data_IF_788965578821
#
_entry.id   IF_788965578821
#
_cell.length_a   1.000
_cell.length_b   1.000
_cell.length_c   1.000
_cell.angle_alpha   90.00
_cell.angle_beta   90.00
_cell.angle_gamma   90.00
#
_symmetry.space_group_name_H-M   'P 1'
#
loop_
_entity.id
_entity.type
_entity.pdbx_description
1 polymer ?
#
# COMPACT_ATOMS: atom_id res chain seq x y z
N UNK A 1 0.06 4.70 17.55
CA UNK A 1 -0.63 3.43 16.64
C UNK A 1 0.27 2.79 15.40
N UNK A 2 -0.66 1.81 15.01
CA UNK A 2 0.25 0.64 13.89
C UNK A 2 0.70 1.46 12.69
N UNK A 3 -0.27 2.77 12.14
CA UNK A 3 0.41 3.75 10.81
C UNK A 3 1.21 4.13 11.12
N UNK A 4 1.61 5.04 12.99
CA UNK A 4 2.81 5.86 12.86
C UNK A 4 3.82 4.43 13.08
N UNK A 5 4.15 3.51 13.21
CA UNK A 5 4.89 2.42 13.92
C UNK A 5 5.29 1.76 12.36
N UNK A 6 4.45 1.69 11.52
CA UNK A 6 5.02 1.29 9.87
C UNK A 6 5.46 2.35 9.59
N UNK A 7 5.26 3.37 9.49
CA UNK A 7 5.63 4.42 8.71
C UNK A 7 7.95 4.84 9.87
N UNK A 8 7.36 4.66 10.78
CA UNK A 8 9.19 4.74 11.28
C UNK A 8 9.65 3.97 10.60
N UNK A 9 9.57 2.30 10.72
CA UNK A 9 10.02 1.10 10.44
C UNK A 9 10.10 1.36 8.76
N UNK A 10 9.51 1.98 7.63
CA UNK A 10 9.68 1.91 6.17
C UNK A 10 11.30 3.12 6.37
N UNK A 11 11.11 4.04 7.32
CA UNK A 11 12.25 5.12 7.11
C UNK A 11 13.58 4.18 7.68
N UNK A 12 13.56 3.86 8.55
CA UNK A 12 14.36 2.83 9.34
C UNK A 12 15.53 1.80 8.29
N UNK A 13 14.31 1.10 8.00
CA UNK A 13 14.64 0.09 7.05
C UNK A 13 15.21 0.79 5.99
N UNK A 14 14.72 1.67 4.84
CA UNK A 14 15.29 2.48 3.62
C UNK A 14 16.99 2.90 4.49
N UNK A 15 17.15 3.68 5.47
CA UNK A 15 18.23 4.67 5.90
C UNK A 15 19.48 3.47 6.04
N UNK A 16 18.87 2.65 6.96
CA UNK A 16 20.29 1.09 6.92
C UNK A 16 20.17 -0.05 5.77
N UNK A 17 19.40 -0.08 5.22
CA UNK A 17 19.62 -0.87 3.88
C UNK A 17 18.75 0.35 2.50
N UNK A 18 19.16 0.89 2.10
CA UNK A 18 18.42 1.47 0.81
C UNK A 18 18.43 0.87 -0.47
N UNK A 19 18.64 0.14 -0.92
CA UNK A 19 18.47 -0.98 -2.03
C UNK A 19 17.25 -1.93 -1.54
N UNK A 20 17.19 -1.99 -0.10
CA UNK A 20 16.44 -3.04 0.29
C UNK A 20 14.87 -3.02 -0.38
N UNK A 21 13.95 -3.76 -0.37
CA UNK A 21 12.62 -3.47 -1.29
C UNK A 21 11.80 -4.27 0.21
N UNK A 22 10.95 -3.11 0.18
CA UNK A 22 10.04 -3.01 1.66
C UNK A 22 8.26 -3.32 1.26
N UNK A 23 8.09 -4.36 1.71
CA UNK A 23 6.62 -4.01 1.04
C UNK A 23 5.60 -4.11 2.57
N UNK A 24 4.68 -2.97 2.43
CA UNK A 24 3.87 -2.72 3.47
C UNK A 24 2.14 -3.07 3.41
N UNK A 25 2.00 -3.78 3.55
CA UNK A 25 -0.02 -4.29 3.62
C UNK A 25 -0.29 -3.02 4.67
N UNK A 26 -1.62 -2.59 4.28
CA UNK A 26 -2.39 -2.30 4.60
C UNK A 26 -4.02 -2.12 4.71
N UNK A 27 -4.97 -1.85 5.56
CA UNK A 27 -6.41 -2.24 5.90
C UNK A 27 -6.90 -0.94 4.86
N UNK A 28 -7.81 -0.74 3.65
CA UNK A 28 -8.52 0.21 3.77
C UNK A 28 -9.78 0.42 4.77
N UNK A 29 -9.95 0.92 5.54
CA UNK A 29 -10.78 1.60 6.28
C UNK A 29 -11.25 2.79 6.42
N UNK A 30 -12.24 2.98 6.83
CA UNK A 30 -13.17 4.58 7.00
C UNK A 30 -12.85 5.37 8.53
N UNK A 31 -10.93 5.16 8.43
CA UNK A 31 -10.34 5.83 9.70
C UNK A 31 -9.41 6.61 8.91
N UNK A 32 -9.34 7.97 9.29
CA UNK A 32 -8.02 8.89 8.76
C UNK A 32 -6.97 8.92 9.08
N UNK A 33 -6.22 7.35 9.66
CA UNK A 33 -5.12 7.03 9.62
C UNK A 33 -4.83 6.44 8.49
N UNK A 34 -5.62 5.59 7.91
CA UNK A 34 -5.78 4.72 7.45
C UNK A 34 -5.79 5.38 5.89
N UNK A 35 -6.59 6.57 5.72
CA UNK A 35 -6.90 7.39 4.48
C UNK A 35 -5.36 7.76 3.96
N UNK A 36 -4.40 8.34 5.16
CA UNK A 36 -3.65 8.79 5.06
C UNK A 36 -2.39 8.39 4.89
N UNK A 37 -2.07 6.98 5.61
CA UNK A 37 -0.93 6.01 5.12
C UNK A 37 -0.15 5.86 3.88
N UNK A 38 -0.86 5.98 3.23
CA UNK A 38 -0.24 5.64 1.87
C UNK A 38 0.38 7.31 1.09
N UNK A 39 -0.38 7.98 1.56
CA UNK A 39 0.45 9.37 1.08
C UNK A 39 1.58 9.67 2.03
N UNK A 40 1.46 9.21 3.45
CA UNK A 40 2.75 9.48 4.00
C UNK A 40 4.21 8.14 4.00
N UNK A 41 3.65 7.13 3.21
CA UNK A 41 4.24 6.26 2.91
C UNK A 41 5.15 7.06 1.30
N UNK A 42 4.33 7.53 0.85
CA UNK A 42 4.99 7.66 -0.80
C UNK A 42 5.59 8.98 -0.42
N UNK A 43 5.60 10.22 0.33
CA UNK A 43 6.67 10.71 1.04
C UNK A 43 7.95 10.58 1.50
N UNK A 44 7.95 9.32 2.32
CA UNK A 44 9.20 8.77 3.12
C UNK A 44 9.55 7.99 1.70
N UNK A 45 9.31 7.65 0.63
CA UNK A 45 10.03 6.89 -0.18
C UNK A 45 10.68 8.08 -1.06
N UNK A 46 9.87 8.75 -1.43
CA UNK A 46 10.46 9.84 -2.07
C UNK A 46 11.69 10.28 -1.91
N UNK A 47 11.27 10.27 -0.80
CA UNK A 47 13.11 10.86 0.13
C UNK A 47 14.36 9.93 0.09
N UNK A 48 13.88 8.41 -0.09
CA UNK A 48 14.77 7.44 0.74
C UNK A 48 15.14 6.36 -0.34
N UNK A 49 14.01 6.05 -1.11
CA UNK A 49 13.68 4.33 -2.09
C UNK A 49 14.27 5.02 -3.18
N UNK A 50 15.61 4.77 -3.65
CA UNK A 50 16.24 4.90 -4.53
C UNK A 50 15.43 4.56 -6.56
N UNK A 51 14.93 3.47 -6.12
CA UNK A 51 14.46 2.78 -7.17
C UNK A 51 12.88 3.42 -7.49
N UNK A 52 12.68 3.87 -6.58
CA UNK A 52 10.58 4.82 -6.02
C UNK A 52 10.25 3.82 -5.43
N UNK A 53 8.62 4.05 -6.10
CA UNK A 53 7.79 3.54 -5.02
C UNK A 53 6.47 2.49 -5.99
N UNK A 54 6.18 1.71 -5.58
CA UNK A 54 4.63 1.13 -6.48
C UNK A 54 3.85 0.89 -5.19
N UNK A 55 2.72 1.50 -5.75
CA UNK A 55 1.30 1.81 -5.03
C UNK A 55 0.13 0.67 -5.38
N UNK A 56 -0.50 -0.29 -5.18
CA UNK A 56 -1.47 -1.38 -5.65
C UNK A 56 -2.36 -1.03 -4.56
N UNK A 57 -3.83 -1.08 -4.86
CA UNK A 57 -4.79 -1.54 -3.99
C UNK A 57 -5.85 -2.35 -4.70
N UNK A 58 -6.77 -3.05 -3.92
CA UNK A 58 -7.84 -4.36 -4.22
C UNK A 58 -9.05 -3.62 -3.41
N UNK A 59 -9.90 -2.65 -3.85
CA UNK A 59 -11.27 -2.58 -3.29
C UNK A 59 -12.35 -3.64 -3.56
N UNK A 60 -12.80 -4.83 -2.43
CA UNK A 60 -13.56 -5.51 -2.85
C UNK A 60 -14.92 -5.46 -2.33
N UNK A 61 -15.51 -4.66 -1.50
CA UNK A 61 -16.29 -4.22 -0.57
C UNK A 61 -16.42 -2.64 -1.15
N UNK A 62 -18.28 -1.95 -0.98
CA UNK A 62 -18.67 -0.96 -0.91
C UNK A 62 -18.47 -0.39 1.12
N UNK A 63 -18.21 1.02 1.05
CA UNK A 63 -18.08 1.43 2.22
C UNK A 63 -20.01 1.44 2.89
N UNK A 64 -19.51 0.63 4.10
CA UNK A 64 -20.95 0.49 5.05
C UNK A 64 -21.50 1.77 5.54
N UNK A 65 -23.08 2.07 5.01
CA UNK A 65 -23.22 3.29 5.83
C UNK A 65 -22.98 3.47 7.48
N UNK A 66 -22.79 2.57 7.80
CA UNK A 66 -21.90 2.91 9.21
C UNK A 66 -20.74 2.79 9.25
N UNK A 67 -19.88 2.39 7.95
CA UNK A 67 -18.88 3.03 8.45
C UNK A 67 -17.73 2.02 9.03
N UNK A 68 -18.06 0.39 8.93
CA UNK A 68 -17.60 -0.55 9.83
C UNK A 68 -16.91 -1.12 8.75
N UNK A 69 -16.11 -1.78 9.42
CA UNK A 69 -15.45 -3.26 8.10
C UNK A 69 -14.22 -2.87 7.37
N UNK A 70 -13.57 -3.42 6.63
CA UNK A 70 -12.45 -3.58 5.86
C UNK A 70 -13.14 -3.80 4.09
N UNK A 71 -12.80 -2.48 3.62
CA UNK A 71 -13.65 -2.15 2.14
C UNK A 71 -12.69 -3.35 1.14
N UNK A 72 -11.17 -3.51 1.72
CA UNK A 72 -10.19 -3.98 0.55
C UNK A 72 -8.91 -3.25 1.60
N UNK A 73 -7.87 -3.78 0.75
CA UNK A 73 -6.35 -3.53 1.33
C UNK A 73 -5.22 -3.13 0.32
N UNK A 74 -4.77 -2.26 0.64
CA UNK A 74 -3.48 -1.59 -0.01
C UNK A 74 -1.82 -2.19 0.05
N UNK A 75 -1.36 -2.78 -0.95
CA UNK A 75 0.41 -2.87 -1.25
C UNK A 75 1.07 -1.72 -1.20
N UNK A 76 2.12 -0.77 -0.37
CA UNK A 76 3.10 -0.29 -0.41
C UNK A 76 4.60 -1.06 -0.85
N UNK A 77 4.99 -0.33 -2.37
CA UNK A 77 6.32 -1.68 -1.95
C UNK A 77 7.50 -0.53 -2.81
N UNK A 78 8.50 -0.23 -1.56
CA UNK A 78 9.55 0.54 -2.00
C UNK A 78 10.88 0.08 -2.51
N UNK A 79 11.34 0.59 -3.36
CA UNK A 79 12.31 -0.18 -4.42
C UNK A 79 11.90 -1.19 -4.73
N UNK A 80 10.70 -1.22 -5.64
CA UNK A 80 9.95 -2.36 -6.13
C UNK A 80 10.88 -2.91 -7.51
N UNK A 81 11.20 -4.44 -7.29
CA UNK A 81 11.65 -5.03 -8.87
C UNK A 81 10.55 -4.65 -9.86
N UNK A 82 11.50 -4.41 -11.37
CA UNK A 82 11.12 -3.84 -12.70
C UNK A 82 9.71 -4.51 -12.95
N UNK A 83 9.37 -5.66 -13.39
CA UNK A 83 8.28 -6.39 -13.44
C UNK A 83 7.35 -6.47 -12.94
N UNK A 84 7.27 -6.25 -11.61
CA UNK A 84 6.34 -5.98 -10.76
C UNK A 84 4.89 -5.33 -11.16
N UNK A 85 5.12 -3.79 -12.04
CA UNK A 85 3.87 -3.28 -12.03
C UNK A 85 3.72 -3.85 -13.18
N UNK A 86 4.07 -4.24 -14.09
CA UNK A 86 3.34 -4.89 -15.50
C UNK A 86 2.89 -6.22 -15.12
N UNK A 87 3.35 -7.07 -14.54
CA UNK A 87 2.65 -8.06 -13.75
C UNK A 87 1.13 -7.59 -12.84
N UNK A 88 1.71 -6.81 -12.26
CA UNK A 88 0.42 -6.42 -11.43
C UNK A 88 -0.48 -5.68 -12.45
N UNK A 89 -0.41 -5.11 -13.07
CA UNK A 89 -1.40 -4.86 -14.09
C UNK A 89 -1.76 -5.56 -14.90
N UNK A 90 -1.19 -6.50 -15.52
CA UNK A 90 -1.57 -7.90 -15.80
C UNK A 90 -3.19 -8.67 -15.19
N UNK A 91 -2.77 -8.89 -13.93
CA UNK A 91 -3.37 -9.28 -12.85
C UNK A 91 -4.71 -9.20 -11.97
N UNK A 92 -4.23 -7.64 -11.46
CA UNK A 92 -5.38 -7.18 -11.47
C UNK A 92 -6.56 -7.07 -11.75
N UNK A 93 -7.00 -6.98 -13.39
CA UNK A 93 -8.18 -7.16 -13.48
C UNK A 93 -8.71 -8.27 -13.14
N UNK A 94 -8.63 -9.16 -13.34
CA UNK A 94 -8.70 -10.59 -13.11
C UNK A 94 -9.61 -10.92 -11.53
N UNK A 95 -8.49 -10.49 -10.68
CA UNK A 95 -8.83 -10.28 -9.17
C UNK A 95 -10.02 -9.40 -8.80
N UNK A 96 -10.13 -8.58 -9.32
CA UNK A 96 -11.21 -7.06 -9.48
C UNK A 96 -12.57 -7.99 -10.31
N UNK A 97 -11.94 -8.72 -11.02
CA UNK A 97 -13.38 -9.63 -11.48
C UNK A 97 -13.84 -10.95 -10.49
N UNK A 98 -13.24 -11.24 -10.02
CA UNK A 98 -13.45 -12.68 -9.04
C UNK A 98 -13.30 -12.15 -7.78
N UNK A 99 -12.77 -11.00 -7.33
CA UNK A 99 -12.59 -10.80 -5.67
C UNK A 99 -13.85 -9.67 -5.55
N UNK A 100 -13.91 -9.08 -6.47
CA UNK A 100 -14.90 -7.63 -6.54
C UNK A 100 -16.42 -8.16 -6.08
N UNK A 101 -16.89 -7.26 -4.98
CA UNK A 101 -18.77 -7.85 -4.38
C UNK A 101 -19.37 -6.62 -4.87
N UNK A 102 -19.41 -5.40 -6.03
CA UNK A 102 -20.05 -4.57 -6.44
C UNK A 102 -19.68 -4.24 -7.91
#
# INVERSE_FOLDING_TARGET
TDYAKVLAALREALERAPDTVVMVWYPQLQLLESTQLAQRLKASADAAAKKGWLHVRLTVAQADEKGFGMMGSGMFVANPPFTLHDELAACLPLLVERLGQF
#
